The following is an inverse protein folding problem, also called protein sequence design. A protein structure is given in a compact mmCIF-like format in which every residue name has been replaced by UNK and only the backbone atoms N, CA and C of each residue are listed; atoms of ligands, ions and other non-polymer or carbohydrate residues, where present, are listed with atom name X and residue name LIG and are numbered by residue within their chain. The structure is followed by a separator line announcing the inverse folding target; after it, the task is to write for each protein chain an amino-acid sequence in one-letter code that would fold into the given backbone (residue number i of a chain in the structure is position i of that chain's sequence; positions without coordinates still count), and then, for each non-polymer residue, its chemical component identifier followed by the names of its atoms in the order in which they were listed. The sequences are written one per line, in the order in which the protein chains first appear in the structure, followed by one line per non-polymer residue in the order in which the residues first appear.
data_IF_123048252954
#
_entry.id   IF_123048252954
#
_cell.length_a   1.000
_cell.length_b   1.000
_cell.length_c   1.000
_cell.angle_alpha   90.00
_cell.angle_beta   90.00
_cell.angle_gamma   90.00
#
_symmetry.space_group_name_H-M   'P 1'
#
loop_
_entity.id
_entity.type
_entity.pdbx_description
1 polymer ?
#
# COMPACT_ATOMS: atom_id res chain seq x y z
N UNK A 1 34.18 -7.36 -1.66
CA UNK A 1 34.92 -6.57 -0.02
C UNK A 1 34.71 -6.36 1.12
N UNK A 2 34.92 -6.91 2.18
CA UNK A 2 34.74 -7.07 3.27
C UNK A 2 34.90 -5.26 4.21
N UNK A 3 35.73 -4.15 3.45
CA UNK A 3 36.08 -2.72 3.50
C UNK A 3 34.88 -2.44 3.65
N UNK A 4 34.00 -2.58 2.92
CA UNK A 4 32.90 -1.83 2.63
C UNK A 4 31.59 -1.97 3.95
N UNK A 5 32.32 -3.37 4.82
CA UNK A 5 31.49 -3.38 6.17
C UNK A 5 31.28 -2.12 7.17
N UNK A 6 32.38 -0.94 6.98
CA UNK A 6 32.97 0.06 7.58
C UNK A 6 31.65 1.13 7.28
N UNK A 7 30.98 1.20 6.02
CA UNK A 7 30.41 2.32 5.41
C UNK A 7 29.16 2.80 5.96
N UNK A 8 28.82 1.47 6.95
CA UNK A 8 27.22 1.80 7.77
C UNK A 8 27.89 2.12 9.06
N UNK A 9 26.71 3.45 9.51
CA UNK A 9 26.77 4.02 10.87
C UNK A 9 26.98 3.10 11.25
N UNK A 10 27.03 3.68 12.83
CA UNK A 10 26.72 2.43 14.18
C UNK A 10 24.77 2.14 13.79
N UNK A 11 24.11 2.88 13.92
CA UNK A 11 22.64 2.59 14.01
C UNK A 11 22.17 1.56 12.94
N UNK A 12 22.80 1.80 12.16
CA UNK A 12 22.18 0.99 10.56
C UNK A 12 23.30 -0.44 10.78
N UNK A 13 24.19 -0.29 10.84
CA UNK A 13 24.79 -1.64 11.48
C UNK A 13 24.19 -2.30 12.13
N UNK A 14 23.54 -1.52 13.89
CA UNK A 14 23.18 -2.39 14.80
C UNK A 14 21.78 -2.81 14.18
N UNK A 15 21.08 -2.04 13.07
CA UNK A 15 19.54 -2.35 12.81
C UNK A 15 19.85 -3.14 11.93
N UNK A 16 21.16 -3.99 10.90
CA UNK A 16 21.44 -5.22 9.89
C UNK A 16 21.83 -6.23 11.28
N UNK A 17 21.87 -6.09 12.01
CA UNK A 17 23.05 -7.16 13.13
C UNK A 17 21.44 -8.05 13.89
N UNK A 18 20.70 -7.09 14.32
CA UNK A 18 19.45 -7.09 15.25
C UNK A 18 18.55 -8.28 14.24
N UNK A 19 18.70 -7.82 12.92
CA UNK A 19 17.49 -8.55 12.25
C UNK A 19 17.43 -8.74 11.26
N UNK A 20 19.17 -8.41 10.08
CA UNK A 20 18.56 -8.96 8.81
C UNK A 20 19.76 -10.09 8.52
N UNK A 21 20.85 -9.64 9.34
CA UNK A 21 21.87 -10.89 9.33
C UNK A 21 21.41 -12.47 9.42
N UNK A 22 21.81 -13.20 8.84
CA UNK A 22 21.51 -14.45 9.43
C UNK A 22 22.40 -15.25 10.59
N UNK A 23 21.24 -15.53 11.32
CA UNK A 23 21.71 -16.04 12.72
C UNK A 23 22.02 -17.90 12.73
N UNK A 24 22.57 -18.54 13.30
CA UNK A 24 22.76 -19.92 13.98
C UNK A 24 22.57 -19.88 15.09
N UNK A 25 21.88 -20.61 16.34
CA UNK A 25 21.95 -20.74 17.48
C UNK A 25 22.06 -18.93 18.11
N UNK A 26 21.66 -18.21 17.72
CA UNK A 26 21.25 -17.04 18.16
C UNK A 26 22.44 -16.18 17.81
N UNK A 27 24.19 -16.63 16.87
CA UNK A 27 24.70 -15.85 16.83
C UNK A 27 24.54 -15.62 15.24
N UNK A 28 24.84 -14.16 15.06
CA UNK A 28 25.49 -13.82 13.68
C UNK A 28 26.57 -14.56 12.90
N UNK A 29 26.38 -15.04 11.71
CA UNK A 29 26.66 -15.60 10.57
C UNK A 29 27.13 -15.26 9.55
N UNK A 30 25.93 -14.10 9.11
CA UNK A 30 26.62 -13.27 8.31
C UNK A 30 27.11 -11.75 8.23
N UNK A 31 27.92 -11.35 7.50
CA UNK A 31 28.40 -10.14 7.30
C UNK A 31 27.81 -9.23 6.70
N UNK A 32 27.54 -7.96 6.50
CA UNK A 32 26.55 -6.99 6.15
C UNK A 32 26.69 -7.75 4.10
N UNK A 33 28.44 -7.89 3.59
CA UNK A 33 28.83 -8.05 2.93
C UNK A 33 28.34 -9.67 2.09
N UNK A 34 28.19 -10.54 3.10
CA UNK A 34 27.28 -11.64 2.64
C UNK A 34 25.43 -12.19 2.28
N UNK A 35 25.41 -10.67 3.31
CA UNK A 35 23.89 -10.59 2.86
C UNK A 35 23.55 -10.16 1.57
N UNK A 36 24.56 -9.27 1.53
CA UNK A 36 24.36 -8.30 0.15
C UNK A 36 24.88 -9.21 -0.93
N UNK A 37 26.02 -10.67 -1.25
CA UNK A 37 26.58 -10.72 -2.11
C UNK A 37 24.92 -12.69 -2.61
N UNK A 38 24.84 -12.50 -1.21
CA UNK A 38 23.59 -13.63 -0.99
C UNK A 38 22.02 -13.01 -1.95
N UNK A 39 21.61 -12.20 -1.35
CA UNK A 39 20.90 -11.14 -2.43
C UNK A 39 20.97 -11.23 -3.53
N UNK A 40 21.98 -10.84 -4.05
CA UNK A 40 22.43 -10.42 -5.39
C UNK A 40 22.30 -12.09 -6.40
N UNK A 41 23.29 -13.49 -5.86
CA UNK A 41 23.35 -14.73 -6.48
C UNK A 41 21.54 -15.21 -5.86
N UNK A 42 20.64 -14.77 -5.79
CA UNK A 42 19.53 -15.33 -5.09
C UNK A 42 18.72 -14.64 -6.67
N UNK A 43 18.57 -13.40 -6.55
CA UNK A 43 18.12 -12.20 -8.11
C UNK A 43 18.79 -13.20 -9.01
N UNK A 44 20.04 -13.52 -9.49
CA UNK A 44 20.56 -13.01 -10.85
C UNK A 44 20.89 -14.76 -11.10
N UNK A 45 21.02 -15.29 -10.24
CA UNK A 45 21.44 -17.04 -10.42
C UNK A 45 22.90 -17.31 -11.29
N UNK A 46 23.11 -17.89 -12.10
CA UNK A 46 23.95 -18.46 -12.99
C UNK A 46 24.46 -16.92 -13.49
N UNK A 47 23.61 -16.36 -13.72
CA UNK A 47 24.35 -14.78 -14.76
C UNK A 47 25.80 -14.13 -13.40
N UNK A 48 26.69 -14.39 -13.62
CA UNK A 48 27.47 -13.75 -12.24
C UNK A 48 28.00 -12.39 -12.87
N UNK A 49 27.64 -11.88 -14.17
CA UNK A 49 28.15 -10.64 -14.61
C UNK A 49 26.86 -9.74 -13.69
N UNK A 50 25.80 -9.97 -13.71
CA UNK A 50 24.48 -9.25 -13.17
C UNK A 50 24.70 -9.12 -11.67
N UNK A 51 24.98 -10.45 -11.16
CA UNK A 51 25.58 -10.95 -9.95
C UNK A 51 26.61 -9.64 -9.56
N UNK A 52 27.45 -9.85 -10.02
CA UNK A 52 28.50 -8.78 -10.04
C UNK A 52 28.21 -7.13 -9.80
N UNK A 53 27.05 -6.78 -10.94
CA UNK A 53 26.92 -5.72 -11.00
C UNK A 53 25.71 -4.92 -9.74
N UNK A 54 25.22 -6.00 -9.11
CA UNK A 54 23.92 -5.66 -7.92
C UNK A 54 24.50 -5.74 -6.95
N UNK A 55 25.64 -7.03 -6.93
CA UNK A 55 26.44 -6.69 -5.69
C UNK A 55 27.34 -5.04 -5.62
N UNK A 56 28.08 -4.93 -6.66
CA UNK A 56 28.85 -3.71 -6.59
C UNK A 56 27.70 -2.23 -5.88
N UNK A 57 26.41 -2.30 -6.97
CA UNK A 57 26.30 -1.16 -6.78
C UNK A 57 24.99 -1.46 -5.32
N UNK A 58 24.86 -2.34 -4.51
CA UNK A 58 23.78 -2.68 -3.20
C UNK A 58 25.43 -2.25 -2.32
N UNK A 59 26.22 -2.87 -2.71
CA UNK A 59 27.44 -3.09 -1.53
C UNK A 59 27.92 -1.33 -1.28
N UNK A 60 28.09 -0.55 -2.20
CA UNK A 60 28.35 0.95 -2.07
C UNK A 60 27.37 1.98 -1.99
N UNK A 61 26.14 1.26 -1.98
CA UNK A 61 24.96 2.17 -1.15
C UNK A 61 24.39 2.49 -2.43
N UNK A 62 24.24 2.37 -3.23
CA UNK A 62 23.49 3.01 -4.35
C UNK A 62 21.86 2.67 -4.31
N UNK A 63 21.41 1.25 -4.37
CA UNK A 63 20.28 0.74 -4.17
C UNK A 63 20.17 -0.02 -3.11
N UNK A 64 19.36 -0.49 -2.66
CA UNK A 64 18.95 -1.41 -1.44
C UNK A 64 17.55 -1.79 -1.72
N UNK A 65 16.90 -3.68 -1.95
CA UNK A 65 16.36 -3.99 -2.08
C UNK A 65 15.46 -3.97 -0.48
N UNK A 66 14.05 -3.98 -0.60
CA UNK A 66 13.15 -3.95 -0.10
C UNK A 66 13.43 -4.97 1.24
N UNK A 67 12.83 -4.78 2.74
CA UNK A 67 12.91 -5.60 3.75
C UNK A 67 13.20 -7.22 3.63
N UNK A 68 11.62 -7.63 2.68
CA UNK A 68 11.60 -8.83 2.33
C UNK A 68 12.42 -9.44 1.57
N UNK A 69 13.04 -9.13 0.78
CA UNK A 69 13.97 -9.75 -0.26
C UNK A 69 15.31 -9.67 0.64
N UNK A 70 15.55 -8.84 1.33
CA UNK A 70 16.95 -8.83 1.73
C UNK A 70 16.63 -10.62 2.73
N UNK A 71 15.93 -10.40 3.59
CA UNK A 71 15.11 -11.34 4.50
C UNK A 71 15.12 -13.12 4.03
N UNK A 72 14.88 -12.98 2.40
CA UNK A 72 14.16 -14.13 2.06
C UNK A 72 14.98 -14.86 1.09
N UNK A 73 15.84 -13.43 0.66
CA UNK A 73 16.75 -14.09 -1.00
C UNK A 73 17.81 -15.08 -0.67
N UNK A 74 17.50 -16.56 -1.04
CA UNK A 74 18.28 -17.35 -1.21
C UNK A 74 18.41 -18.15 0.14
N UNK A 75 17.38 -18.50 0.34
CA UNK A 75 16.50 -19.11 1.56
C UNK A 75 15.78 -20.13 1.10
N UNK A 76 14.95 -21.27 1.54
CA UNK A 76 13.92 -22.25 0.99
C UNK A 76 12.86 -21.59 0.32
N UNK A 77 12.60 -20.52 1.11
CA UNK A 77 11.16 -19.86 0.84
C UNK A 77 11.59 -18.58 0.60
N UNK A 78 11.76 -17.96 -0.46
CA UNK A 78 12.17 -16.77 -1.25
C UNK A 78 10.89 -15.91 -1.60
N UNK A 79 10.36 -15.27 -0.25
CA UNK A 79 8.74 -14.73 -0.31
C UNK A 79 9.67 -13.36 -0.16
N UNK A 80 9.98 -12.68 -1.61
CA UNK A 80 10.99 -11.17 -2.07
C UNK A 80 10.02 -9.99 -1.67
N UNK A 81 8.26 -10.14 -2.58
CA UNK A 81 7.39 -9.00 -2.44
C UNK A 81 6.97 -8.52 -0.81
N UNK A 82 6.78 -7.07 -1.14
CA UNK A 82 6.38 -6.49 0.00
C UNK A 82 5.07 -6.32 0.60
N UNK A 83 4.47 -5.85 -0.29
CA UNK A 83 2.81 -5.51 -0.03
C UNK A 83 1.88 -6.04 -1.33
N UNK A 84 0.96 -6.38 -0.73
CA UNK A 84 -0.30 -7.19 -1.49
C UNK A 84 -1.93 -6.18 -1.64
N UNK A 85 -2.10 -6.41 -2.70
CA UNK A 85 -3.52 -5.56 -2.61
C UNK A 85 -4.89 -6.80 -2.56
N UNK A 86 -5.88 -6.36 -2.02
CA UNK A 86 -6.69 -7.70 -1.93
C UNK A 86 -7.95 -7.32 -2.35
N UNK A 87 -8.91 -7.83 -3.20
CA UNK A 87 -10.46 -7.93 -3.23
C UNK A 87 -11.05 -8.83 -2.55
N UNK A 88 -12.38 -8.36 -1.81
CA UNK A 88 -13.26 -9.56 -1.63
C UNK A 88 -14.97 -9.70 -2.08
N UNK A 89 -15.14 -10.99 -2.37
CA UNK A 89 -16.50 -10.98 -3.00
C UNK A 89 -17.46 -10.21 -1.35
N UNK A 90 -18.76 -10.17 -1.90
CA UNK A 90 -20.14 -10.49 -0.59
C UNK A 90 -20.78 -11.38 -0.70
N UNK A 91 -20.00 -12.71 0.27
CA UNK A 91 -20.27 -14.05 -0.42
C UNK A 91 -19.69 -14.72 1.53
N UNK A 92 -19.87 -15.43 1.91
CA UNK A 92 -19.57 -15.82 3.44
C UNK A 92 -18.26 -16.58 2.89
N UNK A 93 -18.37 -16.88 1.75
CA UNK A 93 -16.87 -17.91 1.11
C UNK A 93 -15.72 -17.25 0.72
N UNK A 94 -16.40 -15.58 -0.05
CA UNK A 94 -15.40 -14.78 -0.48
C UNK A 94 -14.79 -14.04 0.44
N UNK A 95 -15.38 -13.84 1.85
CA UNK A 95 -14.82 -13.04 2.71
C UNK A 95 -14.23 -13.75 3.59
N UNK A 96 -14.12 -15.43 3.44
CA UNK A 96 -13.30 -16.09 4.36
C UNK A 96 -12.17 -16.42 3.54
N UNK A 97 -12.58 -16.52 2.07
CA UNK A 97 -11.11 -17.26 0.96
C UNK A 97 -9.95 -15.81 1.65
N UNK A 98 -10.46 -14.33 1.06
CA UNK A 98 -9.99 -13.48 1.23
C UNK A 98 -8.82 -13.37 3.29
N UNK A 99 -9.86 -13.67 4.27
CA UNK A 99 -9.24 -13.77 4.82
C UNK A 99 -8.11 -14.71 5.11
N UNK A 100 -8.35 -15.95 4.97
CA UNK A 100 -7.42 -16.77 4.43
C UNK A 100 -6.05 -16.44 3.89
N UNK A 101 -6.70 -15.62 2.61
CA UNK A 101 -5.27 -15.24 1.91
C UNK A 101 -4.87 -14.01 2.69
N UNK A 102 -5.26 -13.25 3.15
CA UNK A 102 -4.30 -11.76 4.27
C UNK A 102 -3.96 -13.13 5.37
N UNK A 103 -4.27 -14.25 5.98
CA UNK A 103 -3.44 -15.15 7.32
C UNK A 103 -2.20 -15.33 5.92
N UNK A 104 -2.22 -16.15 4.82
CA UNK A 104 -1.26 -16.34 4.11
C UNK A 104 -0.08 -15.44 3.90
N UNK A 105 -0.53 -14.79 3.41
CA UNK A 105 0.50 -13.10 2.95
C UNK A 105 1.10 -12.88 4.27
N UNK A 106 0.28 -12.43 5.57
CA UNK A 106 0.68 -11.90 6.98
C UNK A 106 1.91 -12.99 7.51
N UNK A 107 1.67 -14.03 7.06
CA UNK A 107 2.65 -14.93 7.80
C UNK A 107 3.92 -15.14 7.32
N UNK A 108 4.20 -14.42 5.83
CA UNK A 108 5.53 -14.45 5.19
C UNK A 108 5.66 -12.65 4.87
N UNK A 109 5.15 -11.82 5.98
CA UNK A 109 5.42 -10.40 6.61
C UNK A 109 5.34 -9.43 5.38
N UNK A 110 4.27 -9.88 4.43
CA UNK A 110 3.53 -8.49 3.72
C UNK A 110 2.21 -7.88 4.31
N UNK A 111 2.85 -6.58 3.97
CA UNK A 111 1.71 -5.38 4.50
C UNK A 111 0.33 -5.64 3.17
N UNK A 112 -0.74 -5.82 3.74
CA UNK A 112 -1.75 -6.29 3.12
C UNK A 112 -2.81 -4.49 2.69
N UNK A 113 -3.34 -4.41 1.24
CA UNK A 113 -4.37 -3.44 1.24
C UNK A 113 -5.75 -4.29 1.21
N UNK A 114 -6.69 -3.52 1.60
CA UNK A 114 -8.32 -4.67 1.30
C UNK A 114 -8.97 -3.30 1.04
N UNK A 115 -10.22 -3.64 -0.54
CA UNK A 115 -10.51 -2.66 -0.11
C UNK A 115 -12.13 -3.75 -0.15
N UNK A 116 -13.08 -3.31 0.33
CA UNK A 116 -14.24 -3.65 1.38
C UNK A 116 -15.60 -2.96 0.60
N UNK A 117 -15.60 -2.20 0.05
CA UNK A 117 -16.46 -1.04 -0.96
C UNK A 117 -18.23 -1.79 -1.38
N UNK A 118 -17.89 -3.30 -1.80
CA UNK A 118 -18.76 -3.88 -2.43
C UNK A 118 -19.22 -4.99 -1.02
N UNK A 119 -18.88 -5.42 0.07
CA UNK A 119 -19.47 -5.59 0.93
C UNK A 119 -21.12 -5.27 1.10
N UNK A 120 -22.07 -5.74 1.60
CA UNK A 120 -23.15 -5.10 1.87
C UNK A 120 -23.05 -4.54 3.38
N UNK A 121 -23.96 -3.07 3.63
CA UNK A 121 -23.96 -2.59 4.85
C UNK A 121 -25.16 -3.21 5.66
N UNK A 122 -24.87 -2.49 6.98
CA UNK A 122 -25.43 -3.10 8.22
C UNK A 122 -27.09 -2.83 7.91
N UNK A 123 -28.02 -3.65 7.91
CA UNK A 123 -29.29 -3.79 7.66
C UNK A 123 -29.90 -4.42 6.33
N UNK A 124 -28.42 -4.70 5.98
CA UNK A 124 -29.41 -5.28 4.32
C UNK A 124 -29.40 -6.63 3.82
N UNK A 125 -30.48 -6.91 3.47
CA UNK A 125 -31.33 -8.24 3.83
C UNK A 125 -30.55 -9.04 2.51
N UNK A 126 -30.26 -10.49 3.41
CA UNK A 126 -29.26 -11.77 3.27
C UNK A 126 -31.00 -12.37 2.70
N UNK A 127 -30.61 -12.53 1.12
CA UNK A 127 -31.89 -13.75 0.20
C UNK A 127 -31.37 -14.99 0.58
N UNK A 128 -30.32 -15.86 1.21
CA UNK A 128 -29.87 -16.98 1.30
C UNK A 128 -31.05 -17.70 2.84
N UNK A 129 -31.08 -17.06 3.99
CA UNK A 129 -30.79 -16.81 5.56
C UNK A 129 -32.02 -16.08 5.80
N UNK A 130 -32.94 -15.34 4.79
CA UNK A 130 -33.77 -14.37 5.50
C UNK A 130 -33.69 -13.72 6.45
N UNK A 131 -32.40 -13.06 6.71
CA UNK A 131 -31.57 -12.25 7.58
C UNK A 131 -31.09 -11.07 7.17
N UNK A 132 -30.91 -9.90 8.03
CA UNK A 132 -30.33 -8.68 7.73
C UNK A 132 -28.63 -9.08 7.93
N UNK A 133 -28.01 -8.35 7.32
CA UNK A 133 -26.48 -8.13 7.69
C UNK A 133 -26.10 -7.31 9.23
N UNK A 134 -24.99 -7.79 9.26
CA UNK A 134 -24.45 -6.97 10.71
C UNK A 134 -23.99 -5.74 10.14
N UNK A 135 -23.50 -5.99 8.50
CA UNK A 135 -22.55 -4.33 8.08
C UNK A 135 -21.16 -5.19 8.36
N UNK A 136 -20.35 -4.16 8.44
CA UNK A 136 -18.81 -4.25 7.95
C UNK A 136 -18.20 -4.60 9.03
N UNK A 137 -18.48 -4.45 10.22
CA UNK A 137 -17.87 -3.77 11.98
C UNK A 137 -17.51 -5.08 12.67
N UNK A 138 -18.33 -5.92 11.70
CA UNK A 138 -17.78 -7.85 12.38
C UNK A 138 -17.36 -8.56 12.00
N UNK A 139 -17.36 -7.85 10.67
CA UNK A 139 -15.93 -8.92 9.47
C UNK A 139 -15.18 -8.18 9.46
N UNK A 140 -14.45 -7.17 9.92
CA UNK A 140 -13.57 -6.68 10.09
C UNK A 140 -12.84 -7.08 11.94
N UNK A 141 -13.40 -6.79 13.02
CA UNK A 141 -13.37 -7.76 14.06
C UNK A 141 -11.80 -9.18 13.33
N UNK A 142 -12.65 -10.01 12.17
CA UNK A 142 -12.27 -11.23 11.49
C UNK A 142 -10.92 -10.71 11.31
N UNK A 143 -10.76 -9.72 10.38
CA UNK A 143 -8.79 -9.54 9.78
C UNK A 143 -8.27 -8.85 10.88
N UNK A 144 -8.71 -7.90 11.90
CA UNK A 144 -8.39 -7.44 13.32
C UNK A 144 -7.62 -9.19 14.12
N UNK A 145 -8.37 -9.86 14.25
CA UNK A 145 -8.12 -11.38 14.74
C UNK A 145 -7.03 -12.02 14.05
N UNK A 146 -6.81 -11.74 12.76
CA UNK A 146 -5.58 -12.24 12.02
C UNK A 146 -4.19 -11.48 11.90
N UNK A 147 -4.68 -10.66 11.98
CA UNK A 147 -3.19 -9.13 11.92
C UNK A 147 -2.64 -9.47 13.15
N UNK A 148 -3.52 -9.31 14.19
CA UNK A 148 -3.14 -9.75 15.71
C UNK A 148 -2.43 -10.97 15.99
N UNK A 149 -2.96 -12.28 15.61
CA UNK A 149 -2.73 -13.91 15.87
C UNK A 149 -1.24 -13.95 14.79
N UNK A 150 -1.49 -13.38 13.76
CA UNK A 150 0.10 -13.96 12.56
C UNK A 150 1.25 -12.51 13.40
N UNK A 151 2.08 -12.95 14.32
CA UNK A 151 3.18 -12.89 14.18
C UNK A 151 4.41 -13.06 13.05
N UNK A 152 4.74 -12.43 12.39
CA UNK A 152 5.46 -12.91 11.45
C UNK A 152 6.87 -12.80 11.74
N UNK A 153 6.82 -14.39 12.06
CA UNK A 153 8.02 -15.11 13.24
C UNK A 153 8.79 -13.81 14.08
N UNK A 154 7.94 -14.00 15.17
CA UNK A 154 8.24 -12.99 16.29
C UNK A 154 9.11 -11.64 15.97
N UNK A 155 9.27 -11.34 14.59
CA UNK A 155 10.02 -9.59 14.37
C UNK A 155 9.09 -8.88 14.31
N UNK A 156 7.79 -8.56 13.59
CA UNK A 156 6.06 -7.70 13.55
C UNK A 156 5.00 -8.04 13.84
N UNK A 157 3.82 -7.53 14.10
CA UNK A 157 2.58 -7.77 13.39
C UNK A 157 2.23 -7.54 12.22
N UNK A 158 1.04 -8.53 11.94
CA UNK A 158 0.67 -8.36 10.42
C UNK A 158 -0.09 -7.00 10.79
N UNK A 159 0.03 -6.24 9.29
CA UNK A 159 -0.42 -4.68 9.23
C UNK A 159 -1.56 -4.78 7.80
N UNK A 160 -2.77 -4.38 8.46
CA UNK A 160 -3.55 -4.75 6.91
C UNK A 160 -3.91 -3.15 6.64
N UNK A 161 -4.03 -2.61 6.28
CA UNK A 161 -5.21 -0.99 5.54
C UNK A 161 -6.50 -1.83 4.84
N UNK A 162 -7.44 -1.14 5.41
CA UNK A 162 -8.83 -1.30 4.78
C UNK A 162 -9.11 -0.11 4.36
N UNK A 163 -9.79 -0.48 2.37
CA UNK A 163 -10.48 0.90 2.04
C UNK A 163 -11.52 0.72 1.88
N UNK A 164 -12.18 1.72 2.16
CA UNK A 164 -13.95 2.21 1.75
C UNK A 164 -14.19 3.25 0.85
N UNK A 165 -14.81 3.42 -0.29
CA UNK A 165 -15.62 4.56 -0.27
C UNK A 165 -16.47 5.20 0.26
N UNK A 166 -16.95 6.73 0.62
CA UNK A 166 -17.23 7.32 1.10
C UNK A 166 -18.59 7.37 1.20
N UNK A 167 -19.29 6.95 -0.06
CA UNK A 167 -20.82 6.55 0.01
C UNK A 167 -21.41 5.06 0.69
N UNK A 168 -20.41 4.23 1.06
CA UNK A 168 -20.71 3.25 1.44
C UNK A 168 -21.54 3.35 2.76
N UNK A 169 -23.10 2.82 3.36
CA UNK A 169 -23.84 2.71 4.36
C UNK A 169 -23.29 2.61 6.08
N UNK A 170 -22.02 2.36 5.66
CA UNK A 170 -21.21 2.32 6.96
C UNK A 170 -20.31 2.83 7.12
N UNK A 171 -20.08 4.13 6.46
CA UNK A 171 -19.14 4.96 6.34
C UNK A 171 -18.69 5.53 7.59
N UNK A 172 -20.03 5.91 8.74
CA UNK A 172 -19.48 6.60 10.26
C UNK A 172 -19.35 5.60 10.89
N UNK A 173 -19.40 4.53 11.09
CA UNK A 173 -18.80 3.05 11.53
C UNK A 173 -17.67 2.90 11.57
N UNK A 174 -17.37 2.99 10.12
CA UNK A 174 -16.10 2.68 9.88
C UNK A 174 -15.32 3.73 10.48
N UNK A 175 -15.15 5.30 9.87
CA UNK A 175 -14.39 6.57 10.91
C UNK A 175 -14.28 6.01 12.61
N UNK A 176 -15.44 5.21 12.89
CA UNK A 176 -14.93 5.18 14.70
C UNK A 176 -14.33 4.07 15.09
N UNK A 177 -13.82 3.25 13.83
CA UNK A 177 -13.00 1.55 14.63
C UNK A 177 -12.26 1.89 14.88
N UNK A 178 -10.87 3.08 14.53
CA UNK A 178 -9.60 3.25 15.47
C UNK A 178 -9.65 3.94 16.69
N UNK A 179 -11.01 4.55 17.44
CA UNK A 179 -11.03 5.75 18.24
C UNK A 179 -10.82 5.30 19.73
N UNK A 180 -9.74 5.72 20.46
CA UNK A 180 -9.55 4.74 21.80
C UNK A 180 -10.41 4.71 22.73
N UNK A 181 -11.87 5.88 22.18
CA UNK A 181 -13.16 5.36 23.37
C UNK A 181 -14.13 4.84 22.35
N UNK A 182 -14.94 4.37 23.74
CA UNK A 182 -16.12 3.54 22.63
C UNK A 182 -16.25 2.08 23.13
N UNK A 183 -17.37 1.36 22.63
CA UNK A 183 -17.31 0.20 22.85
C UNK A 183 -16.69 -0.95 21.89
N UNK A 184 -15.47 -1.81 22.43
CA UNK A 184 -14.84 -2.81 22.19
C UNK A 184 -15.33 -3.68 20.87
N UNK A 185 -16.43 -3.78 20.95
CA UNK A 185 -17.00 -4.88 19.96
C UNK A 185 -16.99 -4.38 18.22
N UNK A 186 -16.84 -2.62 18.34
CA UNK A 186 -17.27 -2.07 17.86
C UNK A 186 -15.73 -1.55 17.24
N UNK A 187 -15.02 -1.62 17.71
CA UNK A 187 -13.51 -1.00 17.24
C UNK A 187 -12.44 -2.33 16.29
N UNK A 188 -11.51 -1.34 15.84
CA UNK A 188 -10.80 -2.26 15.27
C UNK A 188 -9.49 -1.37 15.42
N UNK A 189 -8.61 -1.54 16.22
CA UNK A 189 -7.38 -0.53 16.69
C UNK A 189 -5.77 -1.22 15.95
N UNK A 190 -6.20 -2.22 15.72
CA UNK A 190 -4.76 -2.79 15.10
C UNK A 190 -4.90 -3.17 13.29
N UNK A 191 -6.21 -2.25 13.07
CA UNK A 191 -6.48 -2.21 10.89
C UNK A 191 -6.23 -0.96 10.98
N UNK A 192 -5.27 -0.29 9.83
CA UNK A 192 -5.13 0.77 9.33
C UNK A 192 -6.36 1.27 8.28
N UNK A 193 -7.02 2.48 8.30
CA UNK A 193 -8.24 3.00 7.62
C UNK A 193 -8.07 3.66 6.31
N UNK A 194 -8.28 3.60 5.31
CA UNK A 194 -7.92 4.69 4.42
C UNK A 194 -9.65 4.90 3.30
N UNK A 195 -9.86 5.84 3.30
CA UNK A 195 -11.00 6.13 1.94
C UNK A 195 -10.56 6.28 0.72
N UNK A 196 -11.39 5.98 -0.57
CA UNK A 196 -10.99 6.01 -1.72
C UNK A 196 -11.88 7.02 -2.29
N UNK A 197 -11.66 8.23 -2.39
CA UNK A 197 -12.18 9.12 -2.44
C UNK A 197 -13.20 9.44 -3.89
N UNK A 198 -14.22 9.56 -4.24
CA UNK A 198 -14.53 10.08 -5.46
C UNK A 198 -14.66 11.82 -6.10
N UNK A 199 -14.54 12.18 -6.99
CA UNK A 199 -14.51 13.39 -7.01
C UNK A 199 -15.67 13.94 -6.81
N UNK A 200 -16.84 13.39 -6.80
CA UNK A 200 -17.76 14.43 -6.65
C UNK A 200 -18.27 14.34 -4.91
N UNK A 201 -17.48 13.57 -4.09
CA UNK A 201 -17.52 13.95 -2.70
C UNK A 201 -17.01 14.82 -2.59
N UNK A 202 -15.46 15.46 -3.20
CA UNK A 202 -14.78 16.46 -3.04
C UNK A 202 -15.67 17.90 -3.52
N UNK A 203 -16.05 17.82 -4.50
CA UNK A 203 -16.88 18.90 -5.29
C UNK A 203 -18.32 18.87 -4.48
N UNK A 204 -19.16 17.95 -3.95
CA UNK A 204 -20.00 18.35 -2.64
C UNK A 204 -19.84 18.93 -1.49
N UNK A 205 -18.32 18.61 -1.23
CA UNK A 205 -17.63 19.03 0.22
C UNK A 205 -17.45 20.37 0.10
N UNK A 206 -17.00 20.99 -0.80
CA UNK A 206 -16.41 22.46 -1.73
C UNK A 206 -17.74 23.18 -1.61
N UNK A 207 -18.81 22.46 -2.64
CA UNK A 207 -20.09 23.62 -2.36
C UNK A 207 -20.37 23.44 -1.34
N UNK A 208 -20.72 22.55 -0.16
CA UNK A 208 -21.11 23.01 1.24
C UNK A 208 -20.03 23.67 1.90
N UNK A 209 -18.98 23.95 1.68
CA UNK A 209 -17.99 24.78 2.61
C UNK A 209 -18.15 26.80 2.01
N UNK A 210 -18.46 26.57 0.42
CA UNK A 210 -18.28 28.06 -0.07
C UNK A 210 -19.86 28.35 0.29
N UNK A 211 -20.48 27.14 0.65
CA UNK A 211 -22.52 28.05 1.00
C UNK A 211 -22.76 27.70 2.45
N UNK A 212 -22.12 28.76 3.16
CA UNK A 212 -22.42 28.21 4.49
C UNK A 212 -23.40 28.48 5.02
N UNK A 213 -24.07 29.76 4.60
CA UNK A 213 -25.88 29.71 5.26
C UNK A 213 -26.66 29.44 3.79
N UNK A 214 -26.25 28.55 3.13
CA UNK A 214 -27.30 27.69 1.82
C UNK A 214 -27.91 26.42 2.90
N UNK A 215 -28.80 25.94 1.93
CA UNK A 215 -29.10 24.47 1.78
C UNK A 215 -28.31 23.59 2.16
N UNK A 216 -28.72 22.46 3.18
CA UNK A 216 -27.46 21.37 3.57
C UNK A 216 -26.91 20.40 2.44
N UNK A 217 -25.95 20.85 1.94
CA UNK A 217 -25.48 19.74 1.02
C UNK A 217 -25.65 18.23 1.30
N UNK A 218 -26.47 17.37 1.15
CA UNK A 218 -26.60 15.71 1.17
C UNK A 218 -25.75 14.66 0.28
N UNK A 219 -25.44 13.81 1.65
CA UNK A 219 -24.28 12.76 0.73
C UNK A 219 -25.24 11.58 1.02
N UNK A 220 -25.82 10.91 -0.31
CA UNK A 220 -26.06 9.65 0.03
C UNK A 220 -25.44 8.32 0.33
N UNK A 221 -25.77 7.34 1.60
CA UNK A 221 -25.14 6.46 1.63
C UNK A 221 -25.70 5.62 1.18
N UNK A 222 -24.93 4.51 0.72
CA UNK A 222 -25.62 3.42 -0.16
C UNK A 222 -25.06 2.08 0.31
N UNK A 223 -26.13 1.20 0.12
CA UNK A 223 -25.71 -0.52 -0.05
C UNK A 223 -25.41 -0.98 -1.20
N UNK A 224 -23.93 -1.68 -1.46
CA UNK A 224 -23.78 -2.21 -2.84
C UNK A 224 -24.24 -3.42 -4.07
N UNK A 225 -25.47 -3.56 -2.48
CA UNK A 225 -26.35 -4.70 -2.84
C UNK A 225 -27.60 -3.93 -3.59
N UNK A 226 -28.08 -3.38 -3.05
CA UNK A 226 -29.21 -1.75 -3.66
C UNK A 226 -28.51 -1.10 -4.60
N UNK A 227 -27.26 -0.79 -4.93
CA UNK A 227 -26.88 0.46 -5.48
C UNK A 227 -25.64 -0.34 -5.96
N UNK A 228 -25.78 -1.70 -6.65
CA UNK A 228 -24.39 -2.22 -7.86
C UNK A 228 -23.44 -1.38 -7.99
N UNK A 229 -22.70 -1.63 -9.11
CA UNK A 229 -21.36 -1.22 -9.80
C UNK A 229 -20.77 0.20 -9.51
N UNK A 230 -21.28 0.54 -8.28
CA UNK A 230 -20.43 1.89 -7.96
C UNK A 230 -18.92 2.10 -7.44
N UNK A 231 -18.50 0.10 -6.83
CA UNK A 231 -16.88 0.42 -7.01
C UNK A 231 -16.19 -0.41 -8.50
N UNK A 232 -16.91 -0.38 -9.19
CA UNK A 232 -16.73 -0.85 -10.64
C UNK A 232 -16.21 0.10 -11.90
N UNK A 233 -16.69 1.49 -11.24
CA UNK A 233 -16.72 2.70 -12.21
C UNK A 233 -15.96 3.81 -11.40
N UNK A 234 -15.82 4.52 -12.47
CA UNK A 234 -14.93 5.71 -11.58
C UNK A 234 -14.99 7.38 -12.36
N UNK A 235 -14.61 8.24 -12.43
CA UNK A 235 -15.19 9.61 -13.02
C UNK A 235 -16.48 9.84 -13.23
N UNK A 236 -16.81 10.53 -14.47
CA UNK A 236 -18.19 10.58 -14.63
C UNK A 236 -18.96 9.51 -14.91
N UNK A 237 -18.41 8.25 -15.18
CA UNK A 237 -19.30 7.05 -15.03
C UNK A 237 -19.64 6.68 -13.66
N UNK A 238 -19.46 7.22 -12.71
CA UNK A 238 -19.47 6.83 -11.12
C UNK A 238 -20.56 7.77 -10.98
N UNK A 239 -20.24 9.28 -11.17
CA UNK A 239 -21.02 10.89 -11.06
C UNK A 239 -22.63 10.30 -11.55
N UNK A 240 -22.97 9.17 -12.74
CA UNK A 240 -23.89 9.12 -13.55
C UNK A 240 -24.73 8.59 -12.76
N UNK A 241 -23.75 6.83 -12.23
CA UNK A 241 -24.51 5.92 -11.99
C UNK A 241 -24.94 6.64 -10.50
N UNK A 242 -24.20 7.17 -9.68
CA UNK A 242 -24.48 7.57 -8.41
C UNK A 242 -25.65 8.40 -8.14
N UNK A 243 -25.61 9.52 -9.09
CA UNK A 243 -26.79 10.15 -9.13
C UNK A 243 -28.19 9.80 -9.85
N UNK A 244 -28.05 8.55 -10.27
CA UNK A 244 -28.81 7.92 -11.04
C UNK A 244 -29.55 7.01 -9.95
N UNK A 245 -28.71 6.34 -8.82
CA UNK A 245 -29.30 5.69 -7.97
C UNK A 245 -29.95 6.79 -6.82
N UNK A 246 -29.69 8.14 -6.66
CA UNK A 246 -29.69 8.97 -6.09
C UNK A 246 -31.39 9.36 -6.41
N UNK A 247 -31.47 9.45 -7.39
CA UNK A 247 -33.29 10.22 -8.33
C UNK A 247 -33.53 8.72 -8.09
N UNK A 248 -33.30 7.77 -8.03
CA UNK A 248 -34.17 6.39 -7.86
C UNK A 248 -34.56 5.73 -6.42
N UNK A 249 -34.15 6.71 -5.42
CA UNK A 249 -34.00 6.44 -4.29
C UNK A 249 -33.60 4.99 -3.33
N UNK A 250 -31.92 4.77 -4.24
CA UNK A 250 -32.07 3.62 -4.15
C UNK A 250 -30.41 3.96 -3.02
N UNK A 251 -31.00 4.55 -1.63
CA UNK A 251 -29.94 4.72 -1.05
C UNK A 251 -30.38 4.34 0.60
N UNK A 252 -29.53 4.13 1.13
CA UNK A 252 -29.81 3.93 2.51
C UNK A 252 -31.09 5.00 3.54
N UNK A 253 -29.92 5.62 3.54
CA UNK A 253 -30.06 7.22 4.07
C UNK A 253 -29.67 8.33 3.42
N UNK A 254 -29.58 9.81 3.55
CA UNK A 254 -29.12 10.96 3.14
C UNK A 254 -28.44 11.86 4.52
N UNK A 255 -27.29 12.53 4.35
CA UNK A 255 -26.66 12.75 5.73
C UNK A 255 -25.71 13.69 5.07
N UNK A 256 -25.88 15.21 5.67
CA UNK A 256 -25.12 15.97 5.14
C UNK A 256 -23.86 16.07 5.33
N UNK A 257 -23.45 16.37 4.45
CA UNK A 257 -21.82 15.77 3.94
C UNK A 257 -20.49 16.19 4.78
N UNK A 258 -21.01 17.54 5.33
CA UNK A 258 -19.78 18.32 6.38
C UNK A 258 -20.14 17.21 7.38
N UNK A 259 -20.60 16.22 7.90
CA UNK A 259 -21.17 15.85 9.28
C UNK A 259 -19.65 14.18 8.78
N UNK A 260 -19.94 13.91 7.86
CA UNK A 260 -18.92 13.16 7.43
C UNK A 260 -17.44 13.42 7.26
N UNK A 261 -17.93 14.20 6.71
CA UNK A 261 -16.43 14.98 6.89
C UNK A 261 -15.34 15.63 8.41
N UNK A 262 -16.46 16.14 9.05
CA UNK A 262 -16.12 16.33 10.69
C UNK A 262 -15.26 15.18 10.98
N UNK A 263 -16.43 13.89 10.91
CA UNK A 263 -15.82 12.47 11.12
C UNK A 263 -14.46 12.06 11.27
N UNK A 264 -14.16 12.68 9.28
CA UNK A 264 -13.29 12.11 9.31
C UNK A 264 -11.85 12.96 9.51
N UNK A 265 -12.10 14.19 9.40
CA UNK A 265 -11.26 14.92 10.49
C UNK A 265 -11.05 15.02 12.19
N UNK A 266 -12.33 14.62 12.54
CA UNK A 266 -11.85 13.94 14.35
C UNK A 266 -11.41 13.17 14.27
N UNK A 267 -11.23 11.65 13.80
CA UNK A 267 -10.69 10.44 13.34
C UNK A 267 -8.95 10.48 13.15
N UNK A 268 -8.87 11.64 12.13
CA UNK A 268 -7.31 12.03 11.55
C UNK A 268 -6.64 12.65 12.56
N UNK A 269 -7.39 13.28 13.38
CA UNK A 269 -7.01 14.00 14.62
C UNK A 269 -6.47 12.81 15.82
N UNK A 270 -7.34 12.72 15.44
CA UNK A 270 -7.21 11.49 16.72
C UNK A 270 -5.74 10.15 16.56
N UNK A 271 -5.99 10.01 15.77
CA UNK A 271 -5.65 8.57 15.48
C UNK A 271 -4.65 8.86 14.40
N UNK A 272 -4.44 9.57 13.19
CA UNK A 272 -3.98 9.83 11.79
C UNK A 272 -4.45 9.26 10.82
N UNK A 273 -5.29 8.76 10.45
CA UNK A 273 -6.22 8.00 9.92
C UNK A 273 -7.63 8.48 10.18
N UNK A 274 -8.60 8.15 8.80
CA UNK A 274 -7.85 7.20 7.31
C UNK A 274 -7.23 8.51 6.79
N UNK A 275 -6.18 6.95 5.57
CA UNK A 275 -5.47 7.64 4.89
C UNK A 275 -6.63 8.41 3.61
N UNK A 276 -5.90 9.25 2.97
CA UNK A 276 -6.83 9.18 1.66
C UNK A 276 -6.22 8.93 0.70
N UNK A 277 -6.99 8.53 -0.02
CA UNK A 277 -6.88 8.45 -1.69
C UNK A 277 -7.40 9.00 -2.87
N UNK A 278 -7.78 9.51 -3.88
CA UNK A 278 -8.10 9.78 -4.57
C UNK A 278 -8.43 9.09 -5.87
N UNK A 279 -9.73 7.84 -5.82
CA UNK A 279 -9.97 7.00 -6.60
C UNK A 279 -9.64 7.31 -7.67
N UNK A 280 -10.27 8.76 -8.56
CA UNK A 280 -11.12 9.12 -9.68
C UNK A 280 -9.67 9.84 -10.59
N UNK A 281 -8.59 9.86 -9.56
CA UNK A 281 -6.94 10.54 -10.31
C UNK A 281 -6.68 9.38 -10.27
N UNK A 282 -6.40 8.15 -9.52
CA UNK A 282 -5.44 6.95 -9.97
C UNK A 282 -5.63 6.32 -11.04
N UNK A 283 -7.29 6.22 -11.15
CA UNK A 283 -7.86 5.51 -12.10
C UNK A 283 -7.73 6.02 -13.56
N UNK A 284 -7.90 7.23 -13.70
CA UNK A 284 -7.87 8.34 -14.67
C UNK A 284 -6.24 7.91 -15.49
N UNK A 285 -5.39 8.08 -14.28
CA UNK A 285 -3.82 8.10 -14.58
C UNK A 285 -2.85 6.83 -14.89
N UNK A 286 -3.84 5.74 -14.36
CA UNK A 286 -3.09 4.10 -14.21
C UNK A 286 -2.93 3.73 -15.30
N UNK A 287 -1.76 2.92 -15.62
CA UNK A 287 -0.87 2.48 -16.83
C UNK A 287 -2.42 0.99 -16.93
N UNK A 288 -3.02 0.76 -15.76
CA UNK A 288 -3.69 -0.37 -15.56
C UNK A 288 -4.95 -0.54 -15.88
N UNK A 289 -5.21 0.59 -15.95
CA UNK A 289 -6.91 1.15 -16.49
C UNK A 289 -7.43 0.15 -17.49
N UNK A 290 -6.68 -0.56 -18.22
CA UNK A 290 -7.19 -1.85 -19.15
C UNK A 290 -8.22 -2.61 -18.58
N UNK A 291 -7.16 -2.82 -17.03
CA UNK A 291 -7.63 -4.11 -16.82
C UNK A 291 -8.95 -3.91 -15.65
N UNK A 292 -9.54 -2.82 -15.42
CA UNK A 292 -10.66 -2.63 -14.47
C UNK A 292 -10.56 -1.36 -14.05
N UNK A 293 -11.39 -1.32 -12.89
CA UNK A 293 -11.14 -0.06 -11.84
C UNK A 293 -10.60 -0.77 -10.86
N UNK A 294 -9.08 -0.03 -10.57
CA UNK A 294 -8.51 0.06 -9.04
C UNK A 294 -9.51 0.67 -7.89
N UNK A 295 -9.50 -0.03 -6.89
CA UNK A 295 -10.67 -0.03 -5.83
C UNK A 295 -9.69 0.00 -4.17
N UNK A 296 -8.40 0.31 -4.68
CA UNK A 296 -7.69 0.37 -3.52
C UNK A 296 -6.36 0.60 -3.89
N UNK A 297 -5.64 1.20 -2.65
CA UNK A 297 -3.89 1.12 -2.60
C UNK A 297 -3.57 0.03 -1.72
N UNK A 298 -2.37 -0.23 -1.17
CA UNK A 298 -1.71 -1.00 -0.42
C UNK A 298 -1.90 -0.59 0.97
N UNK A 299 -0.67 -1.20 1.95
CA UNK A 299 -0.96 -0.68 3.10
C UNK A 299 -0.49 0.61 3.37
N UNK A 300 0.79 1.27 2.39
CA UNK A 300 1.48 2.32 2.84
C UNK A 300 1.29 3.77 1.65
N UNK A 301 0.10 3.56 0.75
CA UNK A 301 -0.81 4.25 -0.06
C UNK A 301 -0.02 4.77 -1.42
N UNK A 302 1.10 3.73 -1.37
CA UNK A 302 1.86 4.04 -2.80
C UNK A 302 1.60 3.31 -4.27
N UNK A 303 1.19 1.76 -3.80
CA UNK A 303 1.31 1.15 -5.23
C UNK A 303 -0.32 0.99 -5.40
N UNK A 304 -0.65 1.40 -6.60
CA UNK A 304 -2.15 1.37 -7.30
C UNK A 304 -2.19 0.55 -8.20
N UNK A 305 -2.80 -0.63 -7.91
CA UNK A 305 -2.72 -1.81 -9.12
C UNK A 305 -4.08 -2.54 -8.32
N UNK A 306 -4.79 -3.08 -10.28
CA UNK A 306 -5.84 -3.59 -9.74
C UNK A 306 -6.09 -4.70 -9.82
N UNK A 307 -6.86 -5.30 -8.10
CA UNK A 307 -7.07 -6.11 -7.49
C UNK A 307 -8.57 -6.37 -7.55
N UNK A 308 -8.75 -7.78 -7.85
CA UNK A 308 -10.36 -8.38 -7.55
C UNK A 308 -10.13 -9.64 -6.38
N UNK A 309 -11.34 -10.27 -6.47
CA UNK A 309 -11.21 -11.83 -5.88
C UNK A 309 -10.53 -13.21 -6.66
N UNK A 310 -10.13 -12.53 -7.26
CA UNK A 310 -9.08 -13.78 -8.25
C UNK A 310 -7.44 -13.43 -8.71
N UNK A 311 -7.30 -11.93 -8.40
CA UNK A 311 -6.34 -11.21 -8.81
C UNK A 311 -5.75 -10.60 -7.59
N UNK A 312 -4.67 -10.71 -6.39
CA UNK A 312 -4.61 -10.12 -5.52
C UNK A 312 -3.03 -9.43 -6.17
N UNK A 313 -2.83 -8.24 -6.31
CA UNK A 313 -1.90 -7.46 -6.60
C UNK A 313 -0.94 -7.61 -6.22
N UNK A 314 0.42 -7.36 -6.46
CA UNK A 314 1.72 -7.76 -5.56
C UNK A 314 2.65 -6.44 -6.13
N UNK A 315 3.57 -5.81 -4.94
CA UNK A 315 4.43 -5.24 -5.30
C UNK A 315 5.93 -5.43 -4.87
N UNK A 316 6.98 -5.29 -5.63
CA UNK A 316 8.14 -5.67 -6.16
C UNK A 316 9.24 -4.28 -5.84
N UNK A 317 10.47 -4.36 -4.05
CA UNK A 317 10.28 -2.82 -4.16
C UNK A 317 11.98 -2.66 -3.81
N UNK A 318 12.13 -1.91 -4.65
CA UNK A 318 13.47 -1.51 -4.60
C UNK A 318 13.59 0.31 -4.16
N UNK A 319 14.75 0.79 -3.20
CA UNK A 319 14.89 2.61 -3.68
C UNK A 319 16.24 2.76 -3.69
N UNK A 320 16.51 3.76 -4.37
CA UNK A 320 17.44 4.67 -5.00
C UNK A 320 17.87 5.32 -4.31
N UNK A 321 19.54 5.19 -3.32
CA UNK A 321 20.13 6.46 -2.51
C UNK A 321 20.78 7.41 -3.07
N UNK A 322 19.70 8.11 -3.06
CA UNK A 322 19.56 9.59 -4.25
C UNK A 322 21.41 10.33 -3.90
N UNK A 323 21.64 10.62 -2.38
CA UNK A 323 22.80 11.03 -1.81
C UNK A 323 23.91 10.74 -2.60
N UNK A 324 23.85 9.51 -2.76
CA UNK A 324 25.16 8.44 -3.81
C UNK A 324 25.44 8.85 -5.18
N UNK A 325 24.57 9.61 -5.46
CA UNK A 325 24.44 10.08 -7.16
C UNK A 325 24.95 11.32 -7.22
N UNK A 326 25.01 12.36 -6.10
CA UNK A 326 25.93 13.57 -5.96
C UNK A 326 27.49 13.49 -6.00
N UNK A 327 28.00 14.02 -7.35
CA UNK A 327 29.03 14.41 -7.38
C UNK A 327 29.79 15.70 -7.62
N UNK A 328 30.91 15.92 -7.35
CA UNK A 328 31.85 17.15 -7.16
C UNK A 328 31.62 17.82 -5.63
N UNK A 329 32.16 18.96 -5.85
CA UNK A 329 32.08 19.56 -3.83
C UNK A 329 31.72 20.82 -4.62
N UNK A 330 31.77 21.45 -3.13
CA UNK A 330 31.01 22.84 -2.92
C UNK A 330 30.10 23.37 -3.68
N UNK A 331 30.50 24.58 -4.76
CA UNK A 331 29.34 25.15 -5.65
C UNK A 331 28.93 24.43 -7.15
N UNK A 332 30.14 23.43 -7.39
CA UNK A 332 29.89 22.36 -8.67
C UNK A 332 29.33 20.89 -8.10
N UNK A 333 28.88 20.81 -7.07
CA UNK A 333 27.85 19.73 -6.39
C UNK A 333 26.68 19.99 -7.60
N UNK A 334 26.35 18.43 -8.39
CA UNK A 334 25.52 18.25 -8.79
C UNK A 334 24.71 16.92 -8.81
N UNK A 335 23.66 16.63 -9.45
CA UNK A 335 23.27 15.22 -9.05
C UNK A 335 23.78 14.61 -10.69
N UNK A 336 23.98 13.71 -10.40
CA UNK A 336 24.75 12.50 -11.74
C UNK A 336 23.62 11.83 -12.29
N UNK A 337 22.62 12.34 -13.14
CA UNK A 337 21.49 12.69 -13.60
C UNK A 337 21.96 10.69 -14.46
N UNK A 338 22.84 10.19 -14.96
CA UNK A 338 23.31 9.61 -16.02
C UNK A 338 23.83 8.12 -15.36
N UNK A 339 24.32 8.55 -14.12
CA UNK A 339 24.53 7.01 -13.08
C UNK A 339 23.40 6.85 -12.67
N UNK A 340 22.11 8.08 -11.90
CA UNK A 340 21.15 7.83 -11.77
C UNK A 340 19.99 6.87 -12.31
N UNK A 341 19.82 7.05 -13.73
CA UNK A 341 19.37 6.13 -15.11
C UNK A 341 19.29 5.17 -14.87
N UNK A 342 21.03 5.01 -14.91
CA UNK A 342 22.12 3.56 -14.97
C UNK A 342 21.40 2.46 -13.93
N UNK A 343 21.82 3.37 -12.09
CA UNK A 343 21.34 2.08 -11.17
C UNK A 343 19.81 1.72 -11.08
N UNK A 344 19.31 2.83 -11.88
CA UNK A 344 17.32 2.85 -12.05
C UNK A 344 16.96 1.46 -12.70
N UNK A 345 17.76 1.42 -13.52
CA UNK A 345 17.41 0.67 -15.09
C UNK A 345 18.14 -0.86 -14.44
N UNK A 346 19.60 -1.04 -13.51
CA UNK A 346 19.65 -1.94 -12.77
C UNK A 346 18.53 -2.79 -11.84
N UNK A 347 18.36 -1.61 -10.84
CA UNK A 347 16.99 -1.89 -10.17
C UNK A 347 15.72 -2.35 -10.10
N UNK A 348 15.46 -2.02 -12.16
CA UNK A 348 14.73 -2.57 -13.31
C UNK A 348 14.72 -4.12 -13.44
N UNK A 349 15.63 -4.30 -13.67
CA UNK A 349 15.89 -5.58 -13.70
C UNK A 349 15.89 -6.37 -12.83
N UNK A 350 16.61 -6.45 -11.83
CA UNK A 350 16.65 -7.08 -10.47
C UNK A 350 14.97 -7.28 -9.73
N UNK A 351 14.17 -6.09 -9.75
CA UNK A 351 12.71 -6.67 -9.71
C UNK A 351 11.91 -7.57 -10.60
N UNK A 352 12.03 -6.70 -11.56
CA UNK A 352 11.77 -7.99 -13.05
C UNK A 352 11.74 -9.51 -12.37
N UNK A 353 13.02 -9.73 -12.23
CA UNK A 353 13.91 -11.17 -11.52
C UNK A 353 13.20 -11.66 -11.07
N UNK A 354 13.08 -11.01 -9.81
CA UNK A 354 12.32 -11.20 -8.69
C UNK A 354 11.53 -11.65 -8.52
N UNK A 355 10.05 -11.35 -9.62
CA UNK A 355 8.78 -12.06 -10.00
C UNK A 355 8.83 -13.16 -10.80
N UNK A 356 9.74 -13.75 -11.36
CA UNK A 356 9.75 -14.82 -11.17
C UNK A 356 10.90 -16.18 -10.73
N UNK A 357 11.45 -15.69 -9.58
CA UNK A 357 11.95 -16.25 -8.28
C UNK A 357 11.03 -16.14 -7.15
N UNK A 358 10.21 -15.37 -7.18
CA UNK A 358 9.53 -14.79 -5.72
C UNK A 358 8.28 -16.44 -5.29
N UNK A 359 8.45 -16.82 -4.38
CA UNK A 359 7.49 -17.79 -3.54
C UNK A 359 6.40 -17.03 -3.07
N UNK A 360 5.08 -17.30 -3.76
CA UNK A 360 4.10 -16.63 -3.80
C UNK A 360 2.95 -17.23 -2.68
N UNK A 361 2.47 -16.78 -1.34
CA UNK A 361 1.47 -17.21 -0.69
C UNK A 361 0.41 -18.11 -1.38
N UNK A 362 -0.41 -17.11 -2.20
CA UNK A 362 -1.40 -17.41 -2.88
C UNK A 362 -1.49 -17.73 -4.72
N UNK A 363 -2.12 -18.79 -4.80
CA UNK A 363 -2.10 -18.51 -6.35
C UNK A 363 -3.11 -17.22 -7.11
N UNK A 364 -3.87 -16.68 -6.25
CA UNK A 364 -3.70 -15.07 -6.43
C UNK A 364 -2.71 -13.92 -7.08
N UNK A 365 -2.08 -14.13 -5.91
CA UNK A 365 -1.13 -13.59 -5.88
C UNK A 365 0.06 -13.64 -7.03
N UNK A 366 0.18 -15.22 -7.37
CA UNK A 366 1.01 -15.26 -8.40
C UNK A 366 0.77 -15.00 -9.94
N UNK A 367 -0.41 -15.04 -9.97
CA UNK A 367 -1.57 -15.01 -11.33
C UNK A 367 -1.19 -13.61 -11.25
N UNK A 368 -1.70 -12.82 -10.52
CA UNK A 368 -1.47 -11.16 -10.74
C UNK A 368 -0.17 -10.95 -11.02
N UNK A 369 0.29 -11.26 -10.61
CA UNK A 369 2.19 -10.90 -10.80
C UNK A 369 2.71 -10.93 -12.25
N UNK A 370 2.43 -12.44 -12.38
CA UNK A 370 3.12 -12.84 -13.36
C UNK A 370 2.06 -12.52 -15.09
N UNK A 371 0.89 -11.97 -14.44
CA UNK A 371 0.75 -11.60 -16.20
C UNK A 371 0.42 -9.77 -16.23
N UNK A 372 0.83 -9.18 -14.77
CA UNK A 372 0.48 -7.56 -15.50
C UNK A 372 2.39 -6.89 -14.94
N UNK A 373 3.32 -7.93 -13.88
CA UNK A 373 4.37 -7.63 -13.45
C UNK A 373 5.01 -6.28 -13.17
N UNK A 374 4.15 -6.10 -12.48
CA UNK A 374 4.48 -4.63 -11.97
C UNK A 374 5.78 -4.35 -10.68
N UNK A 375 6.65 -3.77 -11.07
CA UNK A 375 7.56 -2.98 -10.24
C UNK A 375 7.33 -1.66 -9.65
N UNK A 376 8.03 -1.70 -7.90
CA UNK A 376 7.93 -0.33 -7.66
C UNK A 376 9.57 0.31 -7.29
N UNK A 377 9.77 0.81 -8.05
CA UNK A 377 11.28 1.43 -7.87
C UNK A 377 11.13 3.32 -6.55
N UNK A 378 11.69 3.43 -5.81
CA UNK A 378 11.37 4.28 -5.00
C UNK A 378 12.54 4.80 -4.93
N UNK A 379 12.83 6.30 -4.41
CA UNK A 379 13.66 6.85 -3.74
C UNK A 379 13.87 6.92 -2.05
N UNK A 380 15.34 7.27 -1.37
CA UNK A 380 15.51 8.01 -0.38
C UNK A 380 16.71 8.98 -0.25
N UNK A 381 16.96 9.50 0.68
CA UNK A 381 17.59 10.66 0.90
C UNK A 381 17.16 11.39 0.33
N UNK A 382 16.03 12.23 0.01
CA UNK A 382 16.14 13.29 -0.69
C UNK A 382 15.98 14.62 0.12
N UNK A 383 16.02 14.74 1.22
CA UNK A 383 16.59 15.44 2.15
C UNK A 383 17.77 15.96 2.30
N UNK A 384 18.58 14.59 2.31
CA UNK A 384 19.97 15.06 1.71
C UNK A 384 20.76 15.33 1.32
N UNK A 385 20.30 15.07 0.07
CA UNK A 385 20.61 15.92 -1.36
C UNK A 385 20.32 17.36 -1.34
N UNK A 386 19.03 18.07 -0.72
CA UNK A 386 18.90 19.12 -0.62
C UNK A 386 19.83 19.61 0.50
N UNK A 387 20.13 18.88 1.58
CA UNK A 387 21.25 19.53 2.85
C UNK A 387 22.53 19.70 2.06
N UNK A 388 23.11 18.52 1.25
CA UNK A 388 24.90 18.59 0.73
C UNK A 388 25.11 19.61 -0.53
N UNK A 389 23.80 19.54 -1.54
CA UNK A 389 23.73 20.52 -2.22
C UNK A 389 23.20 22.28 -1.97
N UNK A 390 23.14 22.92 -0.65
CA UNK A 390 22.80 23.90 0.19
C UNK A 390 21.42 24.61 -0.57
N UNK A 391 20.70 23.45 -0.79
CA UNK A 391 19.46 23.94 -1.09
C UNK A 391 18.29 23.94 -0.02
N UNK A 392 17.55 25.13 0.30
CA UNK A 392 16.39 24.75 1.15
C UNK A 392 15.40 24.22 0.22
N UNK A 393 15.08 23.22 1.21
CA UNK A 393 13.73 22.43 0.69
C UNK A 393 12.93 23.07 -0.15
N UNK A 394 12.21 24.34 0.73
CA UNK A 394 10.78 24.73 -0.11
C UNK A 394 11.35 25.87 -1.27
N UNK A 395 12.73 25.79 -1.56
CA UNK A 395 13.04 26.64 -2.75
C UNK A 395 12.83 26.63 -3.85
N UNK A 396 12.43 27.36 -5.10
CA UNK A 396 12.30 26.85 -6.35
C UNK A 396 13.22 25.95 -7.04
N UNK A 397 14.66 26.11 -6.73
CA UNK A 397 15.59 25.05 -6.96
C UNK A 397 15.42 24.04 -6.71
N UNK A 398 14.55 23.53 -4.91
CA UNK A 398 14.61 22.01 -5.09
C UNK A 398 13.36 21.95 -5.69
N UNK A 399 12.28 22.55 -5.92
CA UNK A 399 11.11 21.94 -7.05
C UNK A 399 11.93 21.59 -8.48
N UNK A 400 12.85 22.56 -8.74
CA UNK A 400 13.15 22.27 -9.93
C UNK A 400 13.60 20.67 -9.95
N UNK A 401 14.90 20.99 -9.37
CA UNK A 401 15.65 19.30 -8.79
C UNK A 401 14.71 18.03 -8.62
N UNK A 402 13.73 18.19 -8.32
CA UNK A 402 12.92 17.44 -7.63
C UNK A 402 11.89 17.05 -8.95
N UNK A 403 11.47 17.56 -10.08
CA UNK A 403 11.03 17.79 -11.15
C UNK A 403 11.89 17.21 -11.95
N UNK A 404 13.19 17.03 -12.08
CA UNK A 404 13.79 16.26 -12.91
C UNK A 404 14.76 15.05 -12.25
N UNK A 405 14.92 14.89 -11.20
CA UNK A 405 14.72 13.44 -10.71
C UNK A 405 13.96 12.68 -11.05
#
# INVERSE_FOLDING_TARGET
DYTRDYRFDYFGFKTLERSYLMRINGQVMERPQNLLMRVALAIHGDNLSAVQESYEYMSEGYLTHATPTLFNAGTNHEQLSSCYLLGTEDSLEGIFKTVTGAARISKWAGGIGIHISNIRATGSRIRGTNGESTGIVPMLKTYEAVARYINQGSKRNGSIAIYLEPWHGDIMEFLELRRPVGEERLRTRDLYLALWINDIFMERLIQSIEQPDGPEVMWSLMCPNQSPGLCEVYGEEFNRLYLQYETQGRYLRQIPIREIWRKVLDSQIESGLPYIGYKDHVNRKSNQKNLGTIRSSNLCIEIMEYSDQDNYAVCNLASLALPRFIEGSGRDAHLNYRLLAKVAGVACRNLNRVIDINYYPTEETRRSNLRTRPIGIGIQGLADVFCQLKIPYESDQAKELNRLM
#
